data_IF_222419225938
#
_entry.id   IF_222419225938
#
_cell.length_a   1.000
_cell.length_b   1.000
_cell.length_c   1.000
_cell.angle_alpha   90.00
_cell.angle_beta   90.00
_cell.angle_gamma   90.00
#
_symmetry.space_group_name_H-M   'P 1'
#
loop_
_entity.id
_entity.type
_entity.pdbx_description
1 polymer ?
#
# COMPACT_ATOMS: atom_id res chain seq x y z
N UNK A 1 10.72 5.53 25.47
CA UNK A 1 12.07 5.82 24.95
C UNK A 1 11.80 5.75 23.14
N UNK A 2 12.10 4.55 23.29
CA UNK A 2 12.63 3.64 21.59
C UNK A 2 11.68 4.37 20.53
N UNK A 3 10.46 4.79 20.93
CA UNK A 3 9.20 5.49 20.09
C UNK A 3 9.31 7.08 19.88
N UNK A 4 10.10 7.83 20.82
CA UNK A 4 10.28 9.07 20.78
C UNK A 4 11.47 9.23 19.63
N UNK A 5 12.63 8.43 19.94
CA UNK A 5 13.52 8.51 19.39
C UNK A 5 13.24 7.61 17.68
N UNK A 6 12.91 7.23 17.60
CA UNK A 6 12.37 6.93 15.93
C UNK A 6 11.58 8.02 15.40
N UNK A 7 10.53 8.35 16.33
CA UNK A 7 9.90 9.67 15.77
C UNK A 7 10.51 10.73 15.14
N UNK A 8 11.59 11.03 15.89
CA UNK A 8 12.76 12.32 16.16
C UNK A 8 13.15 12.34 15.00
N UNK A 9 14.23 10.30 14.92
CA UNK A 9 15.15 10.58 13.48
C UNK A 9 14.42 10.48 12.32
N UNK A 10 12.92 9.73 12.53
CA UNK A 10 11.90 10.08 11.06
C UNK A 10 11.65 11.41 10.32
N UNK A 11 11.36 12.08 11.53
CA UNK A 11 11.26 13.96 11.11
C UNK A 11 12.35 14.36 10.85
N UNK A 12 13.68 13.80 11.20
CA UNK A 12 14.81 14.73 10.34
C UNK A 12 15.35 14.01 9.72
N UNK A 13 14.84 13.29 9.25
CA UNK A 13 15.13 12.59 7.27
C UNK A 13 13.81 13.14 6.65
N UNK A 14 13.12 13.46 7.26
CA UNK A 14 11.93 14.22 6.43
C UNK A 14 12.35 15.16 6.47
N UNK A 15 12.50 16.27 7.27
CA UNK A 15 13.03 17.11 7.20
C UNK A 15 14.20 17.58 6.07
N UNK A 16 15.42 16.90 6.71
CA UNK A 16 16.70 16.99 5.46
C UNK A 16 16.14 16.89 3.93
N UNK A 17 15.06 15.56 3.86
CA UNK A 17 14.20 15.47 2.29
C UNK A 17 13.73 16.65 1.82
N UNK A 18 13.24 17.27 2.87
CA UNK A 18 12.13 18.28 2.20
C UNK A 18 13.27 19.94 1.89
N UNK A 19 13.90 19.82 2.83
CA UNK A 19 15.31 20.94 1.88
C UNK A 19 15.72 20.90 0.93
N UNK A 20 15.74 19.19 0.28
CA UNK A 20 16.71 18.73 -0.72
C UNK A 20 15.34 18.95 -1.63
N UNK A 21 14.58 19.17 -1.55
CA UNK A 21 13.22 19.27 -2.61
C UNK A 21 13.73 20.95 -3.48
N UNK A 22 14.10 21.20 -4.65
CA UNK A 22 13.89 22.21 -5.13
C UNK A 22 12.27 22.54 -5.40
N UNK A 23 11.56 23.45 -4.95
CA UNK A 23 10.46 23.64 -5.51
C UNK A 23 10.54 24.44 -6.86
N UNK A 24 11.33 24.75 -6.53
CA UNK A 24 11.34 25.90 -8.48
C UNK A 24 11.17 24.94 -9.79
N UNK A 25 12.11 23.67 -9.37
CA UNK A 25 12.36 22.18 -10.15
C UNK A 25 10.84 21.78 -10.31
N UNK A 26 10.14 21.70 -8.90
CA UNK A 26 9.10 20.71 -8.96
C UNK A 26 8.10 21.72 -9.46
N UNK A 27 7.78 23.19 -9.13
CA UNK A 27 6.95 23.86 -10.07
C UNK A 27 6.64 23.50 -11.94
N UNK A 28 8.25 23.50 -11.97
CA UNK A 28 8.52 23.58 -14.61
C UNK A 28 8.06 22.35 -14.13
N UNK A 29 8.31 20.77 -13.70
CA UNK A 29 7.81 19.69 -13.70
C UNK A 29 6.58 19.94 -13.77
N UNK A 30 5.53 20.46 -12.79
CA UNK A 30 4.11 20.28 -13.15
C UNK A 30 3.36 21.10 -14.13
N UNK A 31 4.19 22.43 -14.18
CA UNK A 31 3.85 23.02 -15.94
C UNK A 31 4.13 22.38 -16.57
N UNK A 32 4.88 21.58 -17.30
CA UNK A 32 5.61 20.91 -18.07
C UNK A 32 4.60 19.40 -18.31
N UNK A 33 3.73 18.96 -17.01
CA UNK A 33 3.15 17.99 -16.99
C UNK A 33 1.79 17.60 -17.89
N UNK A 34 1.79 16.78 -18.99
CA UNK A 34 0.37 16.34 -19.10
C UNK A 34 -0.77 16.27 -18.20
N UNK A 35 -1.56 17.30 -18.09
CA UNK A 35 -2.51 17.19 -17.33
C UNK A 35 -3.81 16.15 -17.71
N UNK A 36 -3.69 15.45 -18.70
CA UNK A 36 -4.17 14.43 -19.13
C UNK A 36 -3.94 12.89 -18.57
N UNK A 37 -2.69 12.94 -18.87
CA UNK A 37 -2.24 11.56 -18.16
C UNK A 37 -1.81 11.63 -16.14
N UNK A 38 -2.01 12.76 -15.51
CA UNK A 38 -1.85 13.18 -14.33
C UNK A 38 -3.19 12.97 -14.03
N UNK A 39 -4.38 13.52 -14.26
CA UNK A 39 -5.93 13.10 -14.31
C UNK A 39 -5.73 11.73 -14.57
N UNK A 40 -5.87 11.05 -15.37
CA UNK A 40 -5.68 9.25 -15.17
C UNK A 40 -5.10 8.74 -14.39
N UNK A 41 -3.62 8.81 -13.74
CA UNK A 41 -3.08 8.73 -12.85
C UNK A 41 -3.96 8.85 -11.91
N UNK A 42 -4.55 10.09 -11.55
CA UNK A 42 -4.81 10.24 -10.08
C UNK A 42 -6.80 9.42 -10.61
N UNK A 43 -6.98 9.32 -11.23
CA UNK A 43 -8.23 8.45 -11.51
C UNK A 43 -8.23 7.10 -11.15
N UNK A 44 -7.33 6.76 -11.53
CA UNK A 44 -6.74 5.59 -11.12
C UNK A 44 -6.90 4.92 -9.33
N UNK A 45 -6.86 5.52 -8.60
CA UNK A 45 -6.79 5.68 -7.22
C UNK A 45 -8.13 5.21 -7.10
N UNK A 46 -9.62 5.67 -7.52
CA UNK A 46 -10.50 5.44 -7.43
C UNK A 46 -10.84 3.74 -7.81
N UNK A 47 -10.87 3.26 -8.78
CA UNK A 47 -11.10 1.61 -8.85
C UNK A 47 -10.06 1.07 -7.96
N UNK A 48 -9.11 1.23 -7.96
CA UNK A 48 -7.86 0.50 -6.94
C UNK A 48 -8.20 0.29 -5.70
N UNK A 49 -9.07 1.36 -5.06
CA UNK A 49 -9.55 1.29 -3.59
C UNK A 49 -10.90 0.61 -3.74
N UNK A 50 -11.83 0.80 -4.78
CA UNK A 50 -13.01 -0.08 -4.78
C UNK A 50 -12.69 -1.71 -5.17
N UNK A 51 -11.48 -1.81 -5.72
CA UNK A 51 -11.12 -3.41 -6.50
C UNK A 51 -10.86 -4.07 -4.53
N UNK A 52 -10.19 -2.78 -4.18
CA UNK A 52 -9.09 -3.41 -2.83
C UNK A 52 -10.60 -3.54 -1.39
N UNK A 53 -11.57 -2.85 -1.77
CA UNK A 53 -12.58 -2.85 -1.01
C UNK A 53 -13.53 -4.03 -1.20
N UNK A 54 -13.87 -4.18 -2.98
CA UNK A 54 -14.45 -5.54 -3.03
C UNK A 54 -14.11 -6.98 -2.83
N UNK A 55 -12.73 -7.00 -2.90
CA UNK A 55 -11.65 -7.96 -2.85
C UNK A 55 -12.19 -8.55 -0.51
N UNK A 56 -11.86 -7.36 0.06
CA UNK A 56 -12.05 -7.20 1.27
C UNK A 56 -13.58 -7.78 1.68
N UNK A 57 -14.19 -7.54 1.23
CA UNK A 57 -15.78 -7.89 1.27
C UNK A 57 -16.05 -9.47 0.97
N UNK A 58 -15.67 -9.89 -0.53
CA UNK A 58 -15.75 -11.17 -0.44
C UNK A 58 -14.26 -12.46 0.48
N UNK A 59 -13.69 -11.74 1.25
CA UNK A 59 -12.85 -12.34 1.94
C UNK A 59 -13.31 -12.36 3.36
N UNK A 60 -14.52 -11.87 3.41
CA UNK A 60 -15.10 -12.09 4.70
C UNK A 60 -16.23 -12.93 5.25
N UNK A 61 -15.89 -13.88 6.08
CA UNK A 61 -16.75 -15.44 6.17
C UNK A 61 -18.20 -15.22 6.39
N UNK A 62 -18.81 -14.35 6.75
CA UNK A 62 -20.33 -14.09 6.59
C UNK A 62 -20.47 -12.28 6.03
N UNK A 63 -21.63 -12.37 4.89
CA UNK A 63 -21.32 -10.91 4.36
C UNK A 63 -22.06 -10.03 5.15
N UNK A 64 -21.43 -9.46 6.53
CA UNK A 64 -22.22 -8.49 6.92
C UNK A 64 -21.32 -7.32 6.64
N UNK A 65 -20.44 -7.07 6.04
CA UNK A 65 -19.67 -5.68 5.71
C UNK A 65 -20.41 -5.51 4.14
N UNK A 66 -21.45 -4.12 3.99
CA UNK A 66 -21.31 -3.85 3.63
C UNK A 66 -20.41 -2.61 2.26
N UNK A 67 -20.14 -3.08 0.93
CA UNK A 67 -19.05 -2.29 0.23
C UNK A 67 -18.73 -1.10 0.44
N UNK A 68 -19.85 -0.17 0.83
CA UNK A 68 -19.55 1.00 1.04
C UNK A 68 -18.87 1.54 2.44
N UNK A 69 -18.73 0.23 3.31
CA UNK A 69 -18.24 0.60 5.01
C UNK A 69 -17.17 -0.65 4.42
N UNK A 70 -16.59 -1.65 3.99
CA UNK A 70 -15.27 -1.67 3.45
C UNK A 70 -14.72 -0.66 2.70
N UNK A 71 -15.51 0.17 1.84
CA UNK A 71 -14.15 1.37 0.95
C UNK A 71 -13.99 2.38 1.95
N UNK A 72 -15.18 2.63 2.95
CA UNK A 72 -14.42 4.02 4.15
C UNK A 72 -13.27 2.78 4.82
N UNK A 73 -13.06 1.82 4.90
CA UNK A 73 -12.52 1.27 6.24
C UNK A 73 -10.86 1.21 5.22
N UNK A 74 -10.72 1.13 4.16
CA UNK A 74 -9.71 1.26 3.16
C UNK A 74 -8.91 2.61 3.21
N UNK A 75 -10.06 3.18 2.84
CA UNK A 75 -9.65 4.56 2.77
C UNK A 75 -9.29 5.38 3.88
N UNK A 76 -10.13 5.14 5.21
CA UNK A 76 -9.54 5.41 6.63
C UNK A 76 -7.72 4.52 7.31
N UNK A 77 -8.11 3.08 6.68
CA UNK A 77 -6.32 2.40 6.80
C UNK A 77 -5.40 3.46 5.97
N UNK A 78 -5.75 3.74 4.62
CA UNK A 78 -4.92 4.58 3.93
C UNK A 78 -4.34 5.75 4.32
N UNK A 79 -5.35 6.51 4.72
CA UNK A 79 -4.70 7.82 5.34
C UNK A 79 -4.12 7.58 6.74
N UNK A 80 -4.71 6.58 7.54
CA UNK A 80 -3.73 6.31 8.34
C UNK A 80 -2.25 6.12 8.23
N UNK A 81 -2.15 5.12 6.84
CA UNK A 81 -0.70 4.70 6.56
C UNK A 81 0.13 5.57 5.85
N UNK A 82 -0.44 6.43 5.83
CA UNK A 82 0.33 7.98 5.22
C UNK A 82 1.03 8.73 6.35
N UNK A 83 0.05 8.75 8.06
CA UNK A 83 0.73 9.54 9.23
C UNK A 83 1.26 8.29 10.01
N UNK A 84 1.26 7.27 10.02
CA UNK A 84 1.48 6.30 11.24
C UNK A 84 2.82 5.27 10.39
N UNK A 85 4.05 5.40 10.77
CA UNK A 85 5.14 4.31 10.41
C UNK A 85 4.76 3.24 10.56
N UNK A 86 5.37 2.09 9.03
CA UNK A 86 5.42 1.02 9.04
C UNK A 86 3.66 0.49 8.75
N UNK A 87 3.24 0.89 8.13
CA UNK A 87 1.82 0.35 7.63
C UNK A 87 0.91 -0.14 8.93
N UNK A 88 0.80 0.85 10.02
CA UNK A 88 0.31 0.34 11.36
C UNK A 88 -1.10 0.80 10.90
N UNK A 89 -1.59 1.19 9.66
CA UNK A 89 -3.24 1.80 9.36
C UNK A 89 -3.98 0.50 9.12
N UNK A 90 -3.19 -0.47 8.29
CA UNK A 90 -3.71 -1.75 8.46
C UNK A 90 -4.14 -2.21 9.27
N UNK A 91 -3.32 -2.61 10.55
CA UNK A 91 -3.50 -3.43 12.13
C UNK A 91 -4.99 -2.56 12.49
N UNK A 92 -5.02 -0.93 12.10
CA UNK A 92 -6.10 -0.43 12.86
C UNK A 92 -7.13 -0.94 12.13
N UNK A 93 -7.51 -1.17 10.84
CA UNK A 93 -8.31 -1.75 10.10
C UNK A 93 -8.95 -3.22 10.62
N UNK A 94 -8.06 -4.15 11.29
CA UNK A 94 -8.42 -5.32 11.79
C UNK A 94 -9.34 -4.50 12.81
N UNK A 95 -8.71 -3.95 13.77
CA UNK A 95 -9.34 -3.62 15.17
C UNK A 95 -10.59 -3.22 15.00
N UNK A 96 -10.82 -2.32 14.03
CA UNK A 96 -12.21 -1.36 13.73
C UNK A 96 -13.23 -2.47 13.28
N UNK A 97 -12.59 -3.51 12.61
CA UNK A 97 -13.43 -5.03 11.96
C UNK A 97 -13.85 -5.31 12.95
N UNK A 98 -12.86 -6.09 14.30
CA UNK A 98 -13.72 -6.38 15.68
C UNK A 98 -14.62 -5.49 16.41
N UNK A 99 -14.19 -4.03 16.19
CA UNK A 99 -14.79 -3.15 17.46
C UNK A 99 -16.16 -2.54 16.89
N UNK A 100 -16.13 -3.16 15.45
CA UNK A 100 -17.78 -3.01 15.13
C UNK A 100 -18.45 -4.33 14.59
N UNK A 101 -18.10 -5.11 15.47
CA UNK A 101 -18.59 -6.68 15.46
C UNK A 101 -18.53 -7.63 14.49
N UNK A 102 -18.34 -6.95 13.54
CA UNK A 102 -17.99 -8.18 11.87
C UNK A 102 -17.28 -9.28 12.32
N UNK A 103 -16.23 -9.24 13.05
CA UNK A 103 -14.89 -10.30 13.13
C UNK A 103 -14.48 -10.69 14.53
N UNK A 104 -14.67 -11.92 14.59
CA UNK A 104 -13.27 -12.09 16.27
C UNK A 104 -11.96 -11.30 16.08
N UNK A 105 -11.31 -10.61 17.01
CA UNK A 105 -9.72 -10.13 16.91
C UNK A 105 -8.92 -10.80 16.11
N UNK A 106 -9.14 -12.12 16.19
CA UNK A 106 -7.88 -12.71 15.42
C UNK A 106 -7.91 -13.14 14.09
N UNK A 107 -9.72 -13.32 13.50
CA UNK A 107 -9.98 -13.44 11.91
C UNK A 107 -9.97 -12.41 11.54
N UNK A 108 -10.06 -11.11 12.05
CA UNK A 108 -9.61 -9.75 11.47
C UNK A 108 -8.46 -9.58 11.19
N UNK A 109 -7.17 -9.86 12.07
CA UNK A 109 -6.23 -9.76 11.92
C UNK A 109 -5.94 -10.94 10.45
N UNK A 110 -6.00 -12.08 11.06
CA UNK A 110 -5.58 -13.24 9.26
C UNK A 110 -5.89 -12.70 8.73
N UNK A 111 -7.06 -12.07 7.75
CA UNK A 111 -7.39 -11.21 7.14
C UNK A 111 -7.31 -10.27 6.51
N UNK A 112 -6.36 -9.51 7.32
CA UNK A 112 -5.79 -8.04 6.90
C UNK A 112 -4.29 -9.07 6.65
N UNK A 113 -3.63 -9.83 7.19
CA UNK A 113 -2.21 -10.68 6.88
C UNK A 113 -2.41 -10.90 5.85
N UNK A 114 -3.68 -11.84 5.40
CA UNK A 114 -3.99 -12.98 4.51
C UNK A 114 -3.98 -11.68 2.37
N UNK A 115 -4.96 -10.65 2.79
CA UNK A 115 -5.05 -9.32 1.87
C UNK A 115 -3.42 -9.22 1.71
N UNK A 116 -3.00 -8.97 2.50
CA UNK A 116 -1.25 -8.38 2.24
C UNK A 116 -0.14 -9.45 1.35
N UNK A 117 -0.22 -10.78 2.29
CA UNK A 117 0.30 -11.81 1.40
C UNK A 117 -0.08 -12.30 -0.01
N UNK A 118 -1.54 -12.02 -0.09
CA UNK A 118 -2.05 -12.11 -1.34
C UNK A 118 -1.54 -11.01 -2.48
N UNK A 119 -1.45 -10.13 -1.77
CA UNK A 119 -0.62 -8.68 -2.73
C UNK A 119 0.96 -8.87 -2.91
N UNK A 120 1.60 -9.39 -2.21
CA UNK A 120 2.72 -9.72 -1.89
C UNK A 120 3.10 -10.45 -2.91
N UNK A 121 2.49 -11.73 -2.89
CA UNK A 121 2.46 -13.09 -3.87
C UNK A 121 1.98 -12.31 -5.27
N UNK A 122 1.29 -11.90 -5.21
CA UNK A 122 0.66 -10.63 -6.87
C UNK A 122 1.48 -10.28 -7.37
N UNK A 123 2.20 -9.53 -6.61
CA UNK A 123 3.75 -8.57 -6.95
C UNK A 123 4.57 -9.63 -7.64
N UNK A 124 5.04 -10.78 -6.40
CA UNK A 124 6.16 -11.77 -6.69
C UNK A 124 6.01 -12.42 -8.37
N UNK A 125 4.95 -12.85 -8.86
CA UNK A 125 4.15 -13.58 -9.72
C UNK A 125 4.02 -12.65 -10.88
N UNK A 126 4.65 -11.16 -10.87
CA UNK A 126 4.80 -10.05 -11.53
C UNK A 126 5.84 -10.12 -11.86
N UNK A 127 6.76 -9.90 -11.14
CA UNK A 127 7.84 -10.03 -11.27
C UNK A 127 8.82 -11.17 -11.65
N UNK A 128 8.48 -12.54 -11.47
CA UNK A 128 8.34 -13.54 -12.17
C UNK A 128 8.43 -13.61 -13.50
N UNK A 129 7.13 -12.77 -13.86
CA UNK A 129 6.24 -12.75 -15.06
C UNK A 129 7.53 -11.53 -16.01
N UNK A 130 7.36 -10.65 -15.65
CA UNK A 130 8.83 -9.77 -16.10
C UNK A 130 10.12 -10.04 -16.35
N UNK A 131 10.34 -10.71 -15.26
CA UNK A 131 11.63 -11.47 -15.65
C UNK A 131 11.93 -12.22 -16.57
N UNK A 132 10.88 -12.96 -16.94
CA UNK A 132 11.00 -14.21 -18.22
C UNK A 132 10.49 -13.29 -19.58
N UNK A 133 10.39 -12.17 -19.85
CA UNK A 133 10.07 -10.99 -20.99
C UNK A 133 11.54 -10.29 -20.57
N UNK A 134 12.88 -10.54 -19.98
CA UNK A 134 13.20 -9.62 -19.51
C UNK A 134 14.77 -9.98 -20.95
N UNK A 135 14.81 -9.43 -21.60
CA UNK A 135 16.14 -9.76 -22.86
C UNK A 135 17.65 -9.67 -22.47
N UNK A 136 18.20 -9.15 -21.11
CA UNK A 136 19.70 -8.98 -20.79
C UNK A 136 19.64 -10.05 -19.57
N UNK A 137 20.42 -10.93 -19.34
CA UNK A 137 20.70 -11.84 -18.93
C UNK A 137 22.27 -11.59 -18.11
N UNK A 138 22.03 -10.04 -17.52
CA UNK A 138 23.12 -9.74 -16.58
C UNK A 138 23.34 -10.43 -15.33
N UNK A 139 24.60 -10.08 -14.33
CA UNK A 139 24.46 -11.34 -13.15
C UNK A 139 23.63 -10.55 -12.30
N UNK A 140 22.65 -9.63 -12.38
CA UNK A 140 21.32 -8.66 -12.06
C UNK A 140 20.24 -9.92 -11.96
N UNK A 141 19.93 -10.11 -13.01
CA UNK A 141 18.79 -11.31 -13.90
C UNK A 141 18.94 -12.79 -12.45
N UNK A 142 20.33 -13.25 -12.25
CA UNK A 142 20.94 -13.76 -11.50
C UNK A 142 20.34 -13.81 -10.18
N UNK A 143 20.76 -12.87 -9.39
CA UNK A 143 20.77 -12.06 -8.29
C UNK A 143 18.99 -12.40 -8.36
N UNK A 144 17.95 -11.89 -9.28
CA UNK A 144 16.83 -11.17 -8.58
C UNK A 144 15.84 -12.70 -8.99
N UNK A 145 16.66 -13.82 -10.04
CA UNK A 145 16.16 -15.01 -9.85
C UNK A 145 16.04 -15.73 -8.22
N UNK A 146 16.96 -15.79 -7.80
CA UNK A 146 17.51 -16.14 -6.46
C UNK A 146 16.33 -15.85 -5.49
N UNK A 147 16.75 -14.04 -5.19
CA UNK A 147 15.47 -13.69 -4.46
C UNK A 147 13.96 -13.48 -4.54
N UNK A 148 14.16 -14.25 -5.92
CA UNK A 148 12.67 -14.74 -5.98
C UNK A 148 12.07 -16.06 -5.64
N UNK A 149 13.09 -17.03 -6.39
CA UNK A 149 12.91 -18.67 -5.60
C UNK A 149 13.08 -18.93 -4.42
N UNK A 150 13.84 -18.39 -3.50
CA UNK A 150 14.64 -18.33 -2.04
C UNK A 150 13.32 -17.40 -1.17
#
# INVERSE_FOLDING_TARGET
MKRIISLVVSLLILAVIYWKIDFQGLIKVLENCNLWWMGISLGMVIPLTMFTAWRLQQLMPNSTLAFGEANRLILAASVLNMVLPSKMGDIAKAYFLKQRGHLDGSLSLSLVVFEKTCDLLSLLLWCVFGLLFYPQKNWLFGLMSMLVAG
#
